data_IF_310818315961
#
_entry.id   IF_310818315961
#
_cell.length_a   1.000
_cell.length_b   1.000
_cell.length_c   1.000
_cell.angle_alpha   90.00
_cell.angle_beta   90.00
_cell.angle_gamma   90.00
#
_symmetry.space_group_name_H-M   'P 1'
#
loop_
_entity.id
_entity.type
_entity.pdbx_description
1 polymer ?
#
# COMPACT_ATOMS: atom_id res chain seq x y z
N UNK A 1 6.59 23.15 9.32
CA UNK A 1 7.07 21.80 9.01
C UNK A 1 8.27 21.52 8.88
N UNK A 2 9.09 20.71 8.69
CA UNK A 2 10.06 20.27 8.62
C UNK A 2 10.35 19.13 7.27
N UNK A 3 11.45 18.91 6.42
CA UNK A 3 11.79 18.22 5.33
C UNK A 3 12.85 17.76 6.06
N UNK A 4 12.44 16.16 6.11
CA UNK A 4 13.74 15.26 6.45
C UNK A 4 14.20 14.23 5.05
N UNK A 5 15.76 14.37 5.31
CA UNK A 5 15.93 13.53 4.05
C UNK A 5 17.28 12.09 4.44
N UNK A 6 16.36 10.90 4.63
CA UNK A 6 17.28 9.69 5.14
C UNK A 6 18.19 9.68 3.85
N UNK A 7 19.30 8.80 4.01
CA UNK A 7 20.19 8.22 3.48
C UNK A 7 20.56 6.62 3.79
N UNK A 8 20.59 5.77 2.95
CA UNK A 8 20.66 4.33 3.17
C UNK A 8 21.36 3.83 1.56
N UNK A 9 21.68 2.69 1.57
CA UNK A 9 22.10 1.64 0.57
C UNK A 9 21.67 1.62 -0.86
N UNK A 10 20.02 1.73 0.04
CA UNK A 10 18.92 1.91 -1.28
C UNK A 10 18.69 3.32 -1.65
N UNK A 11 19.51 3.74 -1.07
CA UNK A 11 19.18 5.63 -1.87
C UNK A 11 19.10 6.46 -0.70
N UNK A 12 18.60 8.45 -1.39
CA UNK A 12 17.65 8.62 -0.45
C UNK A 12 16.24 8.68 -0.59
N UNK A 13 15.70 8.77 0.46
CA UNK A 13 14.53 9.05 1.00
C UNK A 13 13.94 10.45 1.70
N UNK A 14 13.11 11.62 0.99
CA UNK A 14 12.48 12.65 1.57
C UNK A 14 11.05 11.96 2.01
N UNK A 15 10.84 13.08 3.60
CA UNK A 15 10.03 13.04 4.34
C UNK A 15 9.53 14.41 4.65
N UNK A 16 8.03 14.61 5.28
CA UNK A 16 7.86 15.57 5.70
C UNK A 16 7.88 15.46 7.17
N UNK A 17 7.77 16.26 7.82
CA UNK A 17 7.41 16.16 9.44
C UNK A 17 6.94 17.51 10.23
N UNK A 18 6.37 17.54 11.05
CA UNK A 18 5.43 18.52 12.05
C UNK A 18 4.20 18.90 11.09
N UNK A 19 3.71 18.03 10.42
CA UNK A 19 2.58 18.43 9.33
C UNK A 19 1.43 17.73 10.70
N UNK A 20 0.20 18.55 10.79
CA UNK A 20 -0.78 18.01 11.15
C UNK A 20 -1.75 16.65 10.85
N UNK A 21 -1.95 15.40 11.48
CA UNK A 21 -2.73 14.77 10.71
C UNK A 21 -4.43 14.61 11.42
N UNK A 22 -5.14 13.81 10.71
CA UNK A 22 -6.45 13.60 11.37
C UNK A 22 -6.57 11.95 11.72
N UNK A 23 -5.76 11.35 11.12
CA UNK A 23 -5.74 9.52 11.56
C UNK A 23 -7.08 9.13 10.68
N UNK A 24 -7.53 9.79 9.64
CA UNK A 24 -9.12 9.56 9.06
C UNK A 24 -8.71 8.94 7.57
N UNK A 25 -8.87 7.66 7.83
CA UNK A 25 -9.02 6.93 6.66
C UNK A 25 -9.96 6.70 5.55
N UNK A 26 -10.92 7.01 5.87
CA UNK A 26 -12.19 7.70 5.38
C UNK A 26 -12.48 9.04 4.60
N UNK A 27 -12.29 9.81 5.40
CA UNK A 27 -12.03 11.08 5.13
C UNK A 27 -11.01 12.00 4.39
N UNK A 28 -9.98 11.45 5.21
CA UNK A 28 -8.52 12.12 4.59
C UNK A 28 -7.72 11.56 3.45
N UNK A 29 -7.59 11.59 2.23
CA UNK A 29 -6.80 11.51 1.13
C UNK A 29 -5.63 11.41 1.58
N UNK A 30 -4.84 12.39 2.19
CA UNK A 30 -3.62 11.88 2.70
C UNK A 30 -3.43 10.94 3.77
N UNK A 31 -4.16 10.94 4.82
CA UNK A 31 -4.11 10.07 6.13
C UNK A 31 -4.43 8.32 5.45
N UNK A 32 -5.34 8.34 4.84
CA UNK A 32 -5.83 7.18 4.16
C UNK A 32 -4.84 6.64 3.08
N UNK A 33 -3.85 7.45 2.71
CA UNK A 33 -2.54 6.89 1.85
C UNK A 33 -1.68 6.31 2.51
N UNK A 34 -1.44 6.97 3.71
CA UNK A 34 -0.17 6.92 5.04
C UNK A 34 -0.94 5.23 5.16
N UNK A 35 -2.13 5.31 5.72
CA UNK A 35 -2.33 4.02 6.53
C UNK A 35 -2.77 3.04 5.62
N UNK A 36 -3.00 2.78 4.66
CA UNK A 36 -3.44 1.93 3.66
C UNK A 36 -2.27 1.28 3.06
N UNK A 37 -0.72 2.11 3.04
CA UNK A 37 0.32 1.55 2.96
C UNK A 37 0.79 1.07 3.74
N UNK A 38 0.52 1.09 4.93
CA UNK A 38 1.11 0.56 6.53
C UNK A 38 0.25 -0.54 6.49
N UNK A 39 -0.90 -0.78 6.26
CA UNK A 39 -2.03 -1.95 6.46
C UNK A 39 -1.12 -2.85 5.11
N UNK A 40 -1.32 -2.64 4.10
CA UNK A 40 -0.49 -3.09 3.34
C UNK A 40 0.80 -4.10 3.27
N UNK A 41 1.59 -3.38 4.15
CA UNK A 41 2.80 -3.72 4.39
C UNK A 41 2.87 -4.99 5.52
N UNK A 42 1.73 -4.85 6.62
CA UNK A 42 1.75 -5.50 7.48
C UNK A 42 0.84 -6.76 7.21
N UNK A 43 -0.12 -6.50 6.38
CA UNK A 43 -0.96 -7.81 5.39
C UNK A 43 0.32 -8.90 4.85
N UNK A 44 1.04 -7.62 4.04
CA UNK A 44 2.27 -8.53 3.26
C UNK A 44 3.30 -9.63 3.88
N UNK A 45 3.44 -9.13 4.77
CA UNK A 45 4.16 -9.80 6.35
C UNK A 45 3.65 -10.79 6.79
N UNK A 46 2.14 -10.70 7.26
CA UNK A 46 1.65 -11.55 8.15
C UNK A 46 1.18 -13.00 6.71
N UNK A 47 0.78 -12.58 5.82
CA UNK A 47 0.21 -13.57 4.59
C UNK A 47 1.45 -14.40 3.87
N UNK A 48 3.02 -13.85 4.10
CA UNK A 48 4.37 -14.57 4.02
C UNK A 48 4.26 -15.44 5.01
N UNK A 49 4.53 -15.02 6.48
CA UNK A 49 4.40 -15.65 7.50
C UNK A 49 3.05 -16.71 7.57
N UNK A 50 2.46 -16.73 7.02
CA UNK A 50 0.99 -17.86 6.97
C UNK A 50 1.59 -18.41 5.74
N UNK A 51 2.23 -18.93 4.64
CA UNK A 51 2.65 -19.27 4.01
C UNK A 51 3.77 -19.83 4.22
N UNK A 52 4.50 -19.61 4.72
CA UNK A 52 6.01 -20.50 5.26
C UNK A 52 5.29 -21.42 6.54
N UNK A 53 4.41 -21.04 7.46
CA UNK A 53 3.88 -21.86 8.53
C UNK A 53 3.05 -23.15 7.49
N UNK A 54 2.67 -22.79 6.22
CA UNK A 54 1.97 -24.38 5.88
C UNK A 54 0.85 -23.87 5.24
N UNK A 55 -0.03 -22.92 5.24
CA UNK A 55 -0.91 -22.59 5.13
C UNK A 55 -1.27 -22.19 3.55
N UNK A 56 -2.70 -22.43 2.77
CA UNK A 56 -3.31 -22.42 1.73
C UNK A 56 -3.71 -20.86 2.13
N UNK A 57 -3.54 -19.85 0.68
CA UNK A 57 -4.66 -18.31 1.04
C UNK A 57 -6.22 -18.69 0.01
N UNK A 58 -7.32 -18.38 0.72
CA UNK A 58 -8.42 -18.43 -0.18
C UNK A 58 -8.63 -17.18 -0.13
N UNK A 59 -8.78 -16.01 -1.19
CA UNK A 59 -9.40 -14.78 -1.59
C UNK A 59 -10.43 -14.66 -1.55
N UNK A 60 -11.43 -14.18 -1.32
CA UNK A 60 -13.36 -14.16 -0.84
C UNK A 60 -13.55 -13.10 -1.36
N UNK A 61 -14.65 -12.81 -1.68
CA UNK A 61 -14.89 -11.27 -2.62
C UNK A 61 -16.03 -11.19 -1.94
N UNK A 62 -17.00 -11.07 -1.26
CA UNK A 62 -18.36 -10.92 -0.36
C UNK A 62 -18.67 -9.75 -1.05
N UNK A 63 -19.77 -9.68 -1.53
CA UNK A 63 -20.60 -8.27 -2.13
C UNK A 63 -22.32 -8.61 -1.86
N UNK A 64 -23.05 -7.58 -1.89
CA UNK A 64 -24.16 -7.24 -1.57
C UNK A 64 -25.02 -6.81 -2.42
N UNK A 65 -26.17 -7.40 -2.99
CA UNK A 65 -27.34 -6.84 -3.65
C UNK A 65 -28.37 -5.91 -3.22
N UNK A 66 -27.76 -4.77 -4.26
CA UNK A 66 -28.83 -3.50 -3.42
C UNK A 66 -29.60 -2.65 -4.27
N UNK A 67 -30.08 -1.31 -4.42
CA UNK A 67 -30.83 -0.58 -5.36
C UNK A 67 -30.59 0.95 -4.71
N UNK A 68 -30.90 1.93 -5.33
CA UNK A 68 -30.49 3.37 -5.32
C UNK A 68 -31.31 3.98 -4.43
N UNK A 69 -31.73 3.06 -3.67
CA UNK A 69 -32.74 3.97 -2.56
C UNK A 69 -32.17 3.14 -1.12
N UNK A 70 -31.41 2.80 -1.57
CA UNK A 70 -30.77 2.28 0.06
C UNK A 70 -29.43 2.36 0.08
N UNK A 71 -29.70 3.28 1.62
CA UNK A 71 -28.47 4.72 2.11
C UNK A 71 -27.27 3.37 2.48
N UNK A 72 -26.18 4.28 2.69
CA UNK A 72 -25.17 3.67 2.95
C UNK A 72 -24.97 2.76 4.57
N UNK A 73 -25.91 3.60 5.43
CA UNK A 73 -26.07 2.69 7.05
C UNK A 73 -26.73 1.80 6.52
N UNK A 74 -27.35 1.48 5.71
CA UNK A 74 -28.48 0.06 5.42
C UNK A 74 -27.43 -0.69 4.93
N UNK A 75 -26.95 -0.42 3.71
CA UNK A 75 -25.73 -1.29 3.00
C UNK A 75 -25.17 -1.94 4.06
N UNK A 76 -24.28 -1.08 4.77
CA UNK A 76 -23.48 -1.62 5.46
C UNK A 76 -23.75 -2.27 6.78
N UNK A 77 -24.97 -1.75 7.51
CA UNK A 77 -25.31 -2.91 8.25
C UNK A 77 -25.60 -3.90 7.62
N UNK A 78 -26.27 -4.14 6.32
CA UNK A 78 -26.56 -5.45 6.34
C UNK A 78 -25.48 -6.11 6.12
N UNK A 79 -24.11 -5.68 5.27
CA UNK A 79 -22.67 -5.82 5.22
C UNK A 79 -22.02 -6.91 6.54
N UNK A 80 -22.29 -5.98 7.68
CA UNK A 80 -22.35 -6.29 9.06
C UNK A 80 -22.41 -7.37 9.59
N UNK A 81 -24.35 -7.91 9.17
CA UNK A 81 -24.54 -8.71 9.53
C UNK A 81 -24.30 -10.13 8.88
N UNK A 82 -24.03 -9.96 7.39
CA UNK A 82 -23.54 -10.84 6.56
C UNK A 82 -22.15 -11.48 7.34
N UNK A 83 -21.23 -10.62 7.25
CA UNK A 83 -19.78 -11.35 7.67
C UNK A 83 -20.14 -11.87 9.20
N UNK A 84 -21.02 -11.51 10.16
CA UNK A 84 -20.95 -12.27 11.36
C UNK A 84 -21.66 -13.32 11.24
N UNK A 85 -22.63 -13.21 10.25
CA UNK A 85 -23.30 -15.00 10.02
C UNK A 85 -21.87 -15.56 9.30
N UNK A 86 -21.31 -14.92 8.52
CA UNK A 86 -20.07 -16.09 7.83
C UNK A 86 -19.13 -16.80 8.86
N UNK A 87 -18.61 -15.64 9.64
CA UNK A 87 -17.49 -15.69 10.92
C UNK A 87 -17.98 -15.93 12.11
N UNK A 88 -19.39 -16.54 12.41
CA UNK A 88 -19.94 -16.88 13.68
C UNK A 88 -20.71 -18.16 13.73
N UNK A 89 -20.75 -18.60 15.02
CA UNK A 89 -21.75 -19.98 14.87
C UNK A 89 -21.33 -21.12 14.85
N UNK A 90 -21.91 -22.45 15.46
CA UNK A 90 -21.26 -23.73 15.02
C UNK A 90 -20.54 -23.64 13.62
N UNK A 91 -21.39 -23.70 12.52
CA UNK A 91 -21.11 -24.47 11.17
C UNK A 91 -19.61 -23.22 10.50
N UNK A 92 -19.03 -22.50 11.17
CA UNK A 92 -18.10 -21.58 10.81
C UNK A 92 -17.13 -22.62 12.28
N UNK A 93 -17.25 -22.68 13.16
CA UNK A 93 -16.08 -23.49 14.10
C UNK A 93 -16.27 -24.90 13.57
N UNK A 94 -17.20 -25.61 13.21
CA UNK A 94 -16.99 -26.93 12.32
C UNK A 94 -15.73 -26.73 10.81
N UNK A 95 -16.15 -25.76 10.22
CA UNK A 95 -15.05 -25.03 8.96
C UNK A 95 -13.52 -25.10 10.21
N UNK A 96 -13.62 -23.99 10.74
CA UNK A 96 -11.92 -23.93 11.60
C UNK A 96 -10.91 -25.18 12.01
N UNK A 97 -12.23 -25.76 12.82
CA UNK A 97 -11.47 -27.37 13.00
C UNK A 97 -11.19 -27.85 11.45
N UNK A 98 -12.14 -28.48 10.94
CA UNK A 98 -12.09 -29.02 9.51
C UNK A 98 -10.36 -28.78 8.58
N UNK A 99 -10.50 -27.29 8.29
CA UNK A 99 -10.08 -27.08 7.48
C UNK A 99 -8.63 -26.18 7.98
N UNK A 100 -8.21 -26.33 9.77
CA UNK A 100 -7.67 -25.75 10.45
C UNK A 100 -6.82 -24.52 10.32
N UNK A 101 -8.06 -24.00 10.23
CA UNK A 101 -8.13 -21.96 10.16
C UNK A 101 -7.86 -21.46 10.71
N UNK A 102 -6.63 -20.86 11.14
CA UNK A 102 -5.91 -20.34 12.18
C UNK A 102 -6.44 -18.55 12.06
N UNK A 103 -7.19 -18.08 11.16
CA UNK A 103 -7.54 -16.52 11.12
C UNK A 103 -7.94 -16.52 9.71
N UNK A 104 -8.21 -15.10 9.80
CA UNK A 104 -8.51 -14.56 8.23
C UNK A 104 -8.56 -12.91 8.66
N UNK A 105 -8.57 -12.10 7.42
CA UNK A 105 -8.23 -10.94 6.97
C UNK A 105 -9.32 -10.07 6.48
N UNK A 106 -10.06 -9.09 6.95
CA UNK A 106 -11.05 -8.54 5.81
C UNK A 106 -10.14 -7.13 5.53
N UNK A 107 -11.03 -6.14 3.98
CA UNK A 107 -10.85 -5.28 3.81
C UNK A 107 -12.26 -4.61 3.27
N UNK A 108 -12.71 -3.84 3.76
CA UNK A 108 -13.65 -3.29 3.16
C UNK A 108 -13.43 -1.95 2.08
N UNK A 109 -14.32 -2.38 0.97
CA UNK A 109 -14.24 -1.30 -0.57
C UNK A 109 -15.59 -0.58 -0.91
N UNK A 110 -15.18 1.01 -0.66
CA UNK A 110 -16.81 1.18 -1.07
C UNK A 110 -17.13 2.32 -2.00
N UNK A 111 -17.30 1.92 -3.25
CA UNK A 111 -17.64 3.05 -4.34
C UNK A 111 -19.09 3.32 -4.48
N UNK A 112 -19.64 4.50 -5.19
CA UNK A 112 -21.06 4.59 -5.84
C UNK A 112 -20.99 4.57 -7.37
N UNK A 113 -22.51 4.12 -7.31
CA UNK A 113 -22.37 4.25 -8.74
C UNK A 113 -24.11 3.90 -9.12
N UNK A 114 -24.32 3.85 -10.39
CA UNK A 114 -25.63 4.09 -10.76
C UNK A 114 -27.03 3.47 -10.07
N UNK A 115 -26.38 2.02 -9.30
CA UNK A 115 -27.23 1.59 -8.00
C UNK A 115 -27.22 2.33 -7.05
N UNK A 116 -26.16 3.37 -6.70
CA UNK A 116 -25.94 3.59 -4.91
C UNK A 116 -24.65 3.14 -4.79
N UNK A 117 -24.76 2.65 -3.16
CA UNK A 117 -23.85 2.40 -2.53
C UNK A 117 -23.17 0.95 -2.60
N UNK A 118 -21.61 0.78 -2.80
CA UNK A 118 -21.36 -0.57 -3.29
C UNK A 118 -20.44 -1.04 -2.62
N UNK A 119 -20.91 -1.82 -1.51
CA UNK A 119 -20.16 -2.09 0.11
C UNK A 119 -19.84 -3.37 -0.18
N UNK A 120 -18.24 -3.93 -0.69
CA UNK A 120 -17.72 -5.16 -0.87
C UNK A 120 -16.44 -5.12 0.53
N UNK A 121 -16.81 -6.58 0.68
CA UNK A 121 -15.44 -7.22 1.46
C UNK A 121 -14.38 -8.08 0.81
N UNK A 122 -13.19 -7.46 0.39
CA UNK A 122 -12.18 -8.41 0.54
C UNK A 122 -11.38 -9.15 1.22
N UNK A 123 -12.08 -10.76 1.76
CA UNK A 123 -11.66 -10.96 2.43
C UNK A 123 -10.20 -12.71 2.51
N UNK A 124 -9.30 -12.24 3.16
CA UNK A 124 -8.56 -13.58 2.62
C UNK A 124 -8.37 -14.59 3.84
N UNK A 125 -8.42 -15.86 3.87
CA UNK A 125 -8.94 -16.58 4.64
C UNK A 125 -7.75 -17.89 4.38
N UNK A 126 -6.87 -17.84 5.50
CA UNK A 126 -5.94 -19.02 5.46
C UNK A 126 -6.45 -20.55 6.26
N UNK A 127 -6.08 -21.37 5.86
CA UNK A 127 -6.49 -22.59 5.96
C UNK A 127 -5.85 -23.53 5.05
N UNK A 128 -5.85 -25.30 5.25
CA UNK A 128 -5.45 -26.24 4.90
C UNK A 128 -6.26 -27.25 4.17
N UNK A 129 -5.99 -27.54 3.51
CA UNK A 129 -6.48 -28.37 2.56
C UNK A 129 -6.59 -28.49 1.10
N UNK A 130 -6.93 -28.87 -0.20
CA UNK A 130 -6.45 -28.69 -1.98
C UNK A 130 -7.32 -27.61 -2.07
N UNK A 131 -7.03 -26.81 -3.05
CA UNK A 131 -7.50 -26.35 -3.60
C UNK A 131 -9.03 -26.27 -4.07
N UNK A 132 -9.57 -27.38 -4.19
CA UNK A 132 -10.79 -28.01 -4.14
C UNK A 132 -11.35 -27.95 -2.77
N UNK A 133 -11.10 -27.98 -1.96
CA UNK A 133 -11.29 -27.65 -0.65
C UNK A 133 -11.75 -26.39 -0.06
N UNK A 134 -11.06 -25.19 -1.19
CA UNK A 134 -11.30 -23.79 -1.00
C UNK A 134 -12.64 -23.48 -1.68
N UNK A 135 -12.78 -23.94 -3.02
CA UNK A 135 -14.19 -23.58 -3.25
C UNK A 135 -15.35 -24.26 -2.24
N UNK A 136 -14.95 -25.69 -1.93
CA UNK A 136 -16.45 -25.70 -0.69
C UNK A 136 -16.65 -25.51 0.68
N UNK A 137 -15.45 -24.72 0.82
CA UNK A 137 -15.34 -23.67 1.89
C UNK A 137 -15.76 -22.11 1.53
N UNK A 138 -15.69 -22.05 0.52
CA UNK A 138 -16.84 -20.66 -0.76
C UNK A 138 -17.88 -20.85 -0.12
N UNK A 139 -18.13 -21.98 -0.91
CA UNK A 139 -20.01 -22.07 -1.72
C UNK A 139 -20.62 -22.11 0.42
N UNK A 140 -19.75 -22.86 1.24
CA UNK A 140 -20.57 -22.69 2.69
C UNK A 140 -20.19 -21.40 3.22
N UNK A 141 -19.19 -20.29 3.01
CA UNK A 141 -19.39 -19.06 3.57
C UNK A 141 -20.18 -18.41 2.57
N UNK A 142 -20.73 -18.05 1.25
CA UNK A 142 -21.60 -17.89 0.24
C UNK A 142 -22.82 -18.13 0.94
N UNK A 143 -23.23 -19.22 1.49
CA UNK A 143 -24.54 -19.35 1.64
C UNK A 143 -24.85 -18.60 3.33
N UNK A 144 -23.72 -18.67 3.98
CA UNK A 144 -23.97 -17.85 5.59
C UNK A 144 -24.19 -16.59 5.15
N UNK A 145 -23.46 -16.48 3.92
CA UNK A 145 -23.42 -15.05 3.69
C UNK A 145 -24.59 -14.21 3.08
N UNK A 146 -25.40 -14.84 2.46
CA UNK A 146 -26.61 -15.00 1.55
C UNK A 146 -27.55 -15.23 2.69
N UNK A 147 -27.33 -16.07 3.90
CA UNK A 147 -28.50 -16.37 4.89
C UNK A 147 -28.27 -14.86 5.96
N UNK A 148 -27.01 -14.54 6.40
CA UNK A 148 -26.69 -13.06 6.96
C UNK A 148 -27.29 -12.00 6.36
N UNK A 149 -27.45 -11.66 5.15
CA UNK A 149 -28.03 -10.53 4.37
C UNK A 149 -29.49 -10.57 4.19
N UNK A 150 -29.87 -11.78 3.88
CA UNK A 150 -31.94 -11.81 4.86
C UNK A 150 -32.25 -11.60 5.28
N UNK A 151 -31.38 -11.81 6.61
CA UNK A 151 -32.06 -11.93 8.19
C UNK A 151 -32.01 -10.31 8.58
N UNK A 152 -31.71 -9.44 7.67
CA UNK A 152 -31.79 -8.15 7.46
C UNK A 152 -33.41 -7.54 8.05
N UNK A 153 -33.92 -7.60 9.35
CA UNK A 153 -35.04 -7.47 9.40
C UNK A 153 -35.63 -6.37 9.22
N UNK A 154 -35.16 -5.33 8.68
CA UNK A 154 -35.52 -3.89 8.73
C UNK A 154 -35.62 -3.38 7.36
N UNK A 155 -35.14 -4.09 6.10
CA UNK A 155 -34.92 -3.82 4.85
C UNK A 155 -35.72 -5.36 4.48
N UNK A 156 -37.09 -5.08 3.96
CA UNK A 156 -37.99 -6.34 3.00
C UNK A 156 -37.34 -7.21 2.38
N UNK A 157 -36.63 -8.48 2.82
CA UNK A 157 -35.71 -8.88 2.23
C UNK A 157 -35.61 -8.50 1.28
N UNK A 158 -34.67 -7.25 0.91
CA UNK A 158 -33.89 -6.76 -0.03
C UNK A 158 -32.87 -7.00 -0.11
N UNK A 159 -31.56 -7.28 0.50
CA UNK A 159 -30.46 -7.62 0.53
C UNK A 159 -30.00 -9.25 -0.04
N UNK A 160 -29.90 -9.61 -0.87
CA UNK A 160 -29.12 -10.98 -1.24
C UNK A 160 -27.59 -11.22 -1.61
N UNK A 161 -26.89 -11.95 -1.48
CA UNK A 161 -25.65 -11.98 -2.33
C UNK A 161 -26.11 -12.27 -4.02
N UNK A 162 -24.85 -11.45 -4.50
CA UNK A 162 -25.13 -12.01 -5.97
C UNK A 162 -24.62 -13.03 -6.79
N UNK A 163 -25.83 -14.06 -7.54
CA UNK A 163 -25.26 -15.49 -7.78
C UNK A 163 -24.21 -15.72 -8.87
N UNK A 164 -22.96 -16.48 -8.56
CA UNK A 164 -21.91 -16.75 -9.52
C UNK A 164 -21.01 -16.07 -8.77
N UNK A 165 -21.27 -14.80 -8.92
CA UNK A 165 -19.92 -13.63 -8.17
C UNK A 165 -19.56 -13.53 -6.47
N UNK A 166 -20.14 -13.83 -5.53
CA UNK A 166 -20.46 -13.97 -4.56
C UNK A 166 -19.11 -14.56 -3.59
N UNK A 167 -18.39 -15.70 -4.28
CA UNK A 167 -17.31 -15.84 -3.71
C UNK A 167 -15.90 -16.35 -4.79
N UNK A 168 -15.55 -15.39 -5.49
CA UNK A 168 -14.73 -15.83 -6.33
C UNK A 168 -13.36 -16.39 -5.16
N UNK A 169 -12.94 -17.52 -5.10
CA UNK A 169 -11.79 -18.22 -4.07
C UNK A 169 -10.82 -18.73 -5.20
N UNK A 170 -9.66 -17.41 -5.39
CA UNK A 170 -8.52 -17.92 -5.51
C UNK A 170 -7.40 -18.19 -5.09
N UNK A 171 -6.96 -19.84 -5.74
CA UNK A 171 -6.25 -20.62 -4.79
C UNK A 171 -5.00 -20.28 -5.32
N UNK A 172 -3.46 -19.95 -4.78
CA UNK A 172 -2.63 -20.35 -5.11
C UNK A 172 -1.50 -21.52 -5.00
N UNK A 173 -1.89 -22.35 -6.18
CA UNK A 173 -1.01 -24.09 -6.99
C UNK A 173 -0.92 -23.28 -8.23
N UNK A 174 0.63 -23.87 -8.63
CA UNK A 174 1.43 -23.51 -9.69
C UNK A 174 1.36 -24.89 -10.77
N UNK A 175 -0.56 -24.52 -11.33
CA UNK A 175 -1.14 -25.44 -12.41
C UNK A 175 -1.51 -24.89 -12.96
N UNK A 176 -2.01 -25.12 -14.30
CA UNK A 176 -2.35 -24.26 -15.72
C UNK A 176 -4.46 -24.41 -14.89
N UNK A 177 -4.94 -23.84 -14.38
CA UNK A 177 -6.43 -23.85 -14.55
C UNK A 177 -7.54 -22.38 -15.41
N UNK A 178 -7.26 -22.15 -16.29
CA UNK A 178 -8.40 -21.73 -17.79
C UNK A 178 -8.37 -20.19 -16.71
N UNK A 179 -10.01 -19.57 -17.39
CA UNK A 179 -9.50 -18.05 -17.17
C UNK A 179 -9.29 -17.69 -15.63
N UNK A 180 -9.37 -18.18 -14.76
CA UNK A 180 -8.99 -18.23 -13.03
C UNK A 180 -7.62 -17.98 -13.02
N UNK A 181 -6.70 -18.31 -14.16
CA UNK A 181 -5.10 -18.34 -13.72
C UNK A 181 -4.97 -17.01 -13.91
N UNK A 182 -5.53 -16.00 -14.60
CA UNK A 182 -4.57 -14.75 -14.46
C UNK A 182 -4.23 -13.98 -13.33
N UNK A 183 -4.91 -14.20 -12.12
CA UNK A 183 -5.11 -14.01 -10.82
C UNK A 183 -3.81 -14.78 -9.67
N UNK A 184 -4.29 -16.38 -10.29
CA UNK A 184 -3.48 -17.22 -9.60
C UNK A 184 -1.61 -16.94 -9.55
N UNK A 185 -1.76 -16.77 -10.66
CA UNK A 185 -0.05 -16.03 -10.75
C UNK A 185 0.34 -14.83 -10.44
N UNK A 186 -0.63 -14.17 -9.84
CA UNK A 186 -0.16 -13.19 -9.00
C UNK A 186 -0.21 -13.46 -7.39
N UNK A 187 -1.31 -14.77 -7.12
CA UNK A 187 -1.28 -14.53 -5.86
C UNK A 187 -0.10 -16.08 -5.41
N UNK A 188 0.37 -16.49 -6.12
CA UNK A 188 1.60 -17.59 -6.36
C UNK A 188 2.90 -16.95 -6.08
N UNK A 189 3.12 -15.60 -6.52
CA UNK A 189 4.45 -15.41 -6.41
C UNK A 189 4.90 -13.81 -5.90
N UNK A 190 3.44 -12.65 -6.19
CA UNK A 190 3.15 -11.55 -5.82
C UNK A 190 2.39 -11.49 -4.46
N UNK A 191 2.69 -11.80 -3.13
CA UNK A 191 1.48 -11.24 -1.95
C UNK A 191 1.66 -9.89 -1.72
N UNK A 192 2.40 -8.91 -2.08
CA UNK A 192 2.84 -7.86 -1.77
C UNK A 192 1.67 -7.24 -2.49
N UNK A 193 1.61 -7.90 -4.10
CA UNK A 193 0.74 -7.13 -4.62
C UNK A 193 -0.42 -7.27 -4.10
N UNK A 194 -0.90 -8.39 -4.07
CA UNK A 194 -1.97 -8.96 -3.51
C UNK A 194 -2.68 -7.54 -1.95
N UNK A 195 -1.90 -7.40 -1.05
CA UNK A 195 -1.70 -6.70 -0.27
C UNK A 195 -2.06 -5.64 -0.34
N UNK A 196 -1.32 -4.91 -1.38
CA UNK A 196 -1.89 -3.36 -1.67
C UNK A 196 -3.52 -3.32 -2.53
N UNK A 197 -3.53 -4.46 -3.17
CA UNK A 197 -4.78 -4.98 -3.61
C UNK A 197 -6.10 -4.63 -2.41
N UNK A 198 -5.93 -5.32 -1.28
CA UNK A 198 -6.89 -5.32 -0.81
C UNK A 198 -7.00 -4.14 0.33
N UNK A 199 -5.82 -3.81 0.38
CA UNK A 199 -5.76 -2.68 1.50
C UNK A 199 -5.95 -1.04 0.84
N UNK A 200 -5.31 -1.34 -0.22
CA UNK A 200 -5.69 0.02 -1.31
C UNK A 200 -6.57 0.40 -2.21
N UNK A 201 -7.39 -0.34 -2.09
CA UNK A 201 -9.18 -0.30 -2.65
C UNK A 201 -9.55 1.33 -2.82
N UNK A 202 -9.57 2.03 -2.41
CA UNK A 202 -9.80 3.53 -1.95
C UNK A 202 -8.86 4.26 -2.69
N UNK A 203 -8.07 4.23 -3.27
CA UNK A 203 -6.88 5.36 -3.80
C UNK A 203 -6.89 4.57 -5.00
N UNK A 204 -7.56 3.44 -5.55
CA UNK A 204 -7.32 2.81 -6.80
C UNK A 204 -9.10 4.09 -7.46
N UNK A 205 -9.19 4.46 -9.21
CA UNK A 205 -9.36 4.75 -9.77
C UNK A 205 -10.70 3.61 -9.87
N UNK A 206 -11.72 3.94 -9.74
CA UNK A 206 -12.91 2.77 -9.90
C UNK A 206 -13.11 2.53 -10.95
N UNK A 207 -13.32 1.74 -11.77
CA UNK A 207 -13.78 1.55 -13.32
C UNK A 207 -14.72 1.62 -13.73
N UNK A 208 -15.24 1.95 -15.02
CA UNK A 208 -16.96 1.65 -15.65
C UNK A 208 -17.46 3.35 -15.09
N UNK A 209 -18.63 3.23 -14.84
CA UNK A 209 -19.39 4.39 -13.91
C UNK A 209 -19.32 4.42 -12.68
N UNK A 210 -18.39 3.44 -11.99
CA UNK A 210 -18.67 3.84 -10.41
C UNK A 210 -17.32 4.39 -10.26
N UNK A 211 -17.40 5.46 -9.08
CA UNK A 211 -16.44 5.93 -8.40
C UNK A 211 -16.17 5.70 -6.41
N UNK A 212 -15.28 6.04 -6.35
CA UNK A 212 -15.04 5.74 -5.21
C UNK A 212 -15.26 7.41 -4.39
N UNK A 213 -15.22 6.90 -3.35
CA UNK A 213 -15.81 8.27 -2.12
C UNK A 213 -14.60 9.57 -2.65
N UNK A 214 -13.54 9.41 -2.47
CA UNK A 214 -12.33 10.25 -3.06
C UNK A 214 -12.44 10.96 -4.13
N UNK A 215 -12.94 9.99 -5.71
CA UNK A 215 -13.10 10.60 -6.74
C UNK A 215 -14.45 11.62 -6.89
N UNK A 216 -15.64 11.12 -5.84
CA UNK A 216 -16.92 11.44 -6.04
C UNK A 216 -16.18 13.16 -4.95
N UNK A 217 -15.03 13.21 -4.35
CA UNK A 217 -14.89 14.64 -3.61
C UNK A 217 -13.96 15.21 -4.19
N UNK A 218 -13.07 14.59 -5.40
CA UNK A 218 -12.36 15.67 -6.30
C UNK A 218 -13.45 15.99 -7.54
N UNK A 219 -14.48 15.54 -7.99
CA UNK A 219 -14.83 15.61 -9.16
C UNK A 219 -15.77 16.94 -8.76
N UNK A 220 -16.50 16.53 -7.16
CA UNK A 220 -17.38 18.18 -7.30
C UNK A 220 -16.93 19.62 -6.56
N UNK A 221 -15.21 19.37 -6.42
CA UNK A 221 -14.53 20.39 -6.19
C UNK A 221 -14.31 20.77 -7.71
N UNK A 222 -14.01 20.01 -8.46
CA UNK A 222 -13.59 20.34 -10.02
C UNK A 222 -14.83 20.95 -10.24
N UNK A 223 -15.60 20.55 -10.19
CA UNK A 223 -17.04 21.32 -10.86
C UNK A 223 -18.01 22.26 -10.26
N UNK A 224 -17.31 22.80 -9.14
CA UNK A 224 -17.90 23.94 -8.65
C UNK A 224 -17.78 25.02 -9.03
N UNK A 225 -16.81 24.72 -10.46
CA UNK A 225 -16.73 26.38 -11.08
C UNK A 225 -17.58 26.60 -12.14
N UNK A 226 -18.21 25.67 -12.36
CA UNK A 226 -19.38 25.67 -13.42
C UNK A 226 -20.53 26.39 -13.12
N UNK A 227 -20.97 27.55 -14.13
CA UNK A 227 -22.33 27.81 -14.37
C UNK A 227 -23.23 26.90 -14.85
N UNK A 228 -23.17 26.17 -15.38
CA UNK A 228 -24.20 25.17 -16.85
C UNK A 228 -24.99 24.31 -15.50
N UNK A 229 -26.47 24.41 -15.97
CA UNK A 229 -27.47 24.06 -14.93
C UNK A 229 -26.72 22.15 -15.42
N UNK A 230 -26.45 21.37 -16.01
CA UNK A 230 -26.23 20.10 -16.04
C UNK A 230 -24.90 19.93 -15.22
N UNK A 231 -23.76 20.31 -15.20
CA UNK A 231 -22.55 20.42 -13.89
C UNK A 231 -23.12 20.73 -12.96
N UNK A 232 -24.19 22.08 -12.60
CA UNK A 232 -24.69 22.32 -10.79
C UNK A 232 -25.55 21.04 -10.98
N UNK A 233 -26.17 20.34 -11.52
CA UNK A 233 -27.12 19.04 -11.13
C UNK A 233 -26.11 17.96 -10.74
N UNK A 234 -24.95 17.69 -11.08
CA UNK A 234 -23.88 16.64 -10.87
C UNK A 234 -23.04 17.29 -9.36
N UNK A 235 -23.17 18.32 -9.41
CA UNK A 235 -22.57 18.80 -8.25
C UNK A 235 -23.37 19.08 -6.93
N UNK A 236 -24.52 18.86 -7.03
CA UNK A 236 -25.59 18.94 -6.29
C UNK A 236 -25.55 17.46 -5.78
N UNK A 237 -25.54 16.52 -6.92
CA UNK A 237 -25.64 15.00 -6.79
C UNK A 237 -24.37 14.54 -6.19
N UNK A 238 -23.37 14.72 -6.39
CA UNK A 238 -21.76 14.61 -5.80
C UNK A 238 -21.88 14.88 -4.06
N UNK A 239 -22.19 16.24 -3.90
CA UNK A 239 -22.74 16.71 -3.04
C UNK A 239 -23.19 16.30 -1.55
N UNK A 240 -24.25 15.64 -1.91
CA UNK A 240 -25.47 14.76 -1.37
C UNK A 240 -24.91 13.66 -1.44
N UNK A 241 -24.25 12.99 -1.97
CA UNK A 241 -22.94 11.60 -1.78
C UNK A 241 -22.41 11.68 -0.46
N UNK A 242 -21.24 12.85 -1.09
CA UNK A 242 -20.06 13.35 0.07
C UNK A 242 -21.14 13.43 1.70
N UNK A 243 -21.78 14.12 1.73
CA UNK A 243 -22.63 14.52 3.11
C UNK A 243 -23.10 12.97 3.77
N UNK A 244 -23.41 11.87 2.43
CA UNK A 244 -23.74 10.81 3.43
C UNK A 244 -22.70 10.15 3.76
N UNK A 245 -21.80 10.33 2.98
CA UNK A 245 -20.11 9.54 3.09
C UNK A 245 -19.34 9.69 4.76
N UNK A 246 -19.44 11.38 4.80
CA UNK A 246 -19.11 11.84 5.64
C UNK A 246 -19.59 11.64 7.21
N UNK A 247 -20.67 11.35 6.77
CA UNK A 247 -21.87 11.23 8.27
C UNK A 247 -22.12 9.26 8.94
N UNK A 248 -21.14 8.65 7.68
CA UNK A 248 -21.60 7.18 7.84
C UNK A 248 -20.42 6.50 7.96
N UNK A 249 -19.12 7.31 7.42
CA UNK A 249 -18.08 6.04 7.29
C UNK A 249 -17.14 5.92 8.33
N UNK A 250 -16.98 7.76 9.23
CA UNK A 250 -16.60 7.24 10.38
C UNK A 250 -16.41 6.27 11.48
N UNK A 251 -15.67 5.80 12.13
CA UNK A 251 -16.03 4.76 13.20
C UNK A 251 -15.76 3.57 12.52
N UNK A 252 -16.29 3.39 11.28
CA UNK A 252 -15.70 2.01 10.31
C UNK A 252 -14.11 1.33 10.20
N UNK A 253 -13.78 0.22 10.47
CA UNK A 253 -12.98 -0.07 10.21
C UNK A 253 -12.55 -0.59 8.95
N UNK A 254 -11.45 0.03 8.10
CA UNK A 254 -11.91 -0.26 6.37
C UNK A 254 -10.38 -1.58 6.60
N UNK A 255 -9.75 -2.37 7.21
CA UNK A 255 -9.06 -3.48 7.59
C UNK A 255 -9.15 -4.26 9.03
N UNK A 256 -9.66 -5.21 9.18
CA UNK A 256 -10.04 -5.96 10.19
C UNK A 256 -9.67 -7.24 10.42
N UNK A 257 -8.45 -7.99 11.53
CA UNK A 257 -8.08 -9.61 11.37
C UNK A 257 -9.11 -9.96 12.56
N UNK A 258 -9.13 -11.49 12.31
CA UNK A 258 -9.51 -12.51 13.34
C UNK A 258 -8.49 -12.04 14.45
N UNK A 259 -9.03 -12.55 15.67
CA UNK A 259 -8.33 -12.63 16.79
C UNK A 259 -7.29 -13.33 17.00
N UNK A 260 -6.08 -13.27 16.98
CA UNK A 260 -4.76 -13.88 17.48
C UNK A 260 -4.13 -14.31 15.92
N UNK A 261 -4.54 -13.59 14.87
CA UNK A 261 -3.69 -14.07 13.44
C UNK A 261 -2.75 -13.12 13.54
N UNK A 262 -2.73 -11.76 13.90
CA UNK A 262 -1.83 -10.60 13.68
C UNK A 262 -0.20 -11.47 14.66
N UNK A 263 -0.62 -11.78 16.00
CA UNK A 263 0.19 -11.89 16.64
C UNK A 263 1.17 -13.46 16.26
N UNK A 264 -0.02 -14.38 16.18
CA UNK A 264 0.70 -15.66 15.58
C UNK A 264 1.50 -15.68 14.58
N UNK A 265 1.36 -14.82 13.36
CA UNK A 265 1.72 -14.57 12.13
C UNK A 265 3.17 -13.19 11.99
N UNK A 266 3.56 -12.95 13.88
CA UNK A 266 4.81 -11.99 13.34
C UNK A 266 4.32 -10.70 13.58
N UNK A 267 3.35 -10.25 13.72
CA UNK A 267 2.68 -8.81 13.93
C UNK A 267 2.61 -8.74 15.53
N UNK A 268 2.59 -7.60 16.47
CA UNK A 268 2.39 -7.44 17.70
C UNK A 268 1.00 -7.42 17.36
N UNK A 269 0.49 -8.19 18.76
CA UNK A 269 -1.16 -8.49 18.85
C UNK A 269 -1.85 -7.03 19.42
N UNK A 270 -1.23 -5.80 19.46
CA UNK A 270 -2.09 -4.66 19.47
C UNK A 270 -1.20 -4.10 18.19
N UNK A 271 -2.11 -3.77 17.11
CA UNK A 271 -2.46 -2.76 16.18
C UNK A 271 -1.88 -1.43 16.34
N UNK A 272 -1.17 -0.78 15.98
CA UNK A 272 -1.05 0.52 15.76
C UNK A 272 -2.78 1.36 15.48
N UNK A 273 -3.14 2.59 16.04
CA UNK A 273 -4.24 3.39 15.71
C UNK A 273 -3.82 3.92 14.30
N UNK A 274 -5.23 4.09 13.53
CA UNK A 274 -4.64 4.83 12.60
C UNK A 274 -4.80 6.17 12.68
N UNK A 275 -4.39 6.75 13.51
CA UNK A 275 -3.90 8.14 14.35
C UNK A 275 -2.26 8.01 13.99
N UNK A 276 -1.79 6.90 15.21
CA UNK A 276 -0.56 7.00 15.52
C UNK A 276 -0.05 6.37 14.24
N UNK A 277 -0.39 5.85 13.32
CA UNK A 277 0.14 5.25 11.87
C UNK A 277 0.03 6.40 10.84
N UNK A 278 -0.68 7.61 11.31
CA UNK A 278 -0.55 8.62 10.34
C UNK A 278 0.21 9.20 11.16
N UNK A 279 0.54 9.91 11.94
CA UNK A 279 1.21 10.59 12.83
C UNK A 279 2.73 10.42 12.50
N UNK A 280 3.20 9.36 12.38
CA UNK A 280 4.10 8.05 12.03
C UNK A 280 5.29 9.22 10.83
N UNK A 281 6.29 9.28 10.87
CA UNK A 281 7.26 10.39 10.30
C UNK A 281 8.47 9.42 10.11
N UNK A 282 8.80 9.74 8.84
CA UNK A 282 9.98 9.38 7.99
C UNK A 282 11.19 9.82 8.39
N UNK A 283 12.30 9.05 9.21
CA UNK A 283 13.60 9.43 10.05
C UNK A 283 12.99 10.25 10.92
N UNK A 284 14.40 10.53 11.81
CA UNK A 284 14.81 11.34 13.08
C UNK A 284 14.50 12.78 13.25
N UNK A 285 14.40 13.64 14.01
CA UNK A 285 14.65 14.44 14.05
C UNK A 285 16.26 15.00 13.81
N UNK A 286 17.00 14.24 13.51
CA UNK A 286 18.64 14.53 13.49
C UNK A 286 18.52 14.64 11.50
N UNK A 287 17.82 13.80 10.86
CA UNK A 287 17.37 13.77 9.39
C UNK A 287 16.71 15.27 8.88
N UNK A 288 16.22 16.23 9.70
CA UNK A 288 15.57 17.91 9.55
C UNK A 288 16.45 18.13 8.48
N UNK A 289 16.12 18.39 7.10
CA UNK A 289 17.33 19.38 6.50
C UNK A 289 17.19 20.74 6.23
N UNK A 290 15.64 21.49 6.49
CA UNK A 290 15.18 22.67 6.47
C UNK A 290 13.54 22.72 7.29
N UNK A 291 13.33 23.14 8.10
CA UNK A 291 11.98 24.06 8.21
C UNK A 291 11.43 24.68 7.35
N UNK A 292 10.39 24.77 6.74
CA UNK A 292 9.10 25.70 5.99
C UNK A 292 8.12 26.09 6.64
N UNK A 293 8.01 27.45 7.46
CA UNK A 293 6.97 27.97 8.23
C UNK A 293 5.81 27.73 7.25
N UNK A 294 4.38 28.37 8.31
CA UNK A 294 3.53 27.74 7.63
C UNK A 294 3.05 28.44 6.99
N UNK A 295 3.30 29.78 6.97
CA UNK A 295 2.98 30.75 5.54
C UNK A 295 3.45 30.46 3.98
N UNK A 296 4.61 30.05 4.05
CA UNK A 296 5.77 29.49 3.29
C UNK A 296 5.11 28.22 2.45
N UNK A 297 4.61 27.07 3.37
CA UNK A 297 3.77 25.78 3.24
C UNK A 297 2.73 26.10 2.73
N UNK A 298 1.85 27.29 2.78
CA UNK A 298 0.69 27.59 1.80
C UNK A 298 0.70 27.66 1.47
N UNK A 299 1.75 28.28 0.11
CA UNK A 299 2.32 28.88 -1.26
C UNK A 299 2.54 27.85 -1.65
N UNK A 300 3.34 26.48 -1.05
CA UNK A 300 3.92 25.54 -2.31
C UNK A 300 3.09 24.19 -1.38
N UNK A 301 2.35 24.15 -0.93
CA UNK A 301 1.50 22.42 -0.55
C UNK A 301 1.18 21.65 -1.88
N UNK A 302 -0.04 22.54 -2.61
CA UNK A 302 -0.22 22.00 -3.97
C UNK A 302 0.89 21.21 -4.95
N UNK A 303 2.36 21.30 -4.58
CA UNK A 303 3.22 21.07 -5.48
C UNK A 303 4.67 20.38 -4.66
N UNK A 304 4.06 19.68 -3.31
CA UNK A 304 4.85 19.92 -1.93
C UNK A 304 5.35 18.60 -2.49
N UNK A 305 4.96 17.91 -3.21
CA UNK A 305 5.56 16.90 -4.30
C UNK A 305 7.43 17.41 -4.95
N UNK A 306 7.76 18.35 -5.27
CA UNK A 306 8.63 19.54 -6.05
C UNK A 306 9.71 19.49 -4.66
N UNK A 307 9.24 19.02 -3.78
CA UNK A 307 10.16 19.74 -2.89
C UNK A 307 10.60 17.80 -2.15
N UNK A 308 9.58 17.05 -2.17
CA UNK A 308 10.51 15.72 -1.93
C UNK A 308 11.34 15.38 -2.95
N UNK A 309 11.13 15.42 -4.42
CA UNK A 309 11.80 15.27 -5.94
C UNK A 309 13.41 15.61 -5.74
N UNK A 310 13.28 17.00 -5.06
CA UNK A 310 14.49 17.37 -5.40
C UNK A 310 15.28 17.43 -4.09
N UNK A 311 14.66 17.30 -2.81
CA UNK A 311 15.38 16.44 -1.76
C UNK A 311 15.87 14.98 -2.15
N UNK A 312 15.32 14.36 -2.90
CA UNK A 312 15.73 13.02 -3.10
C UNK A 312 16.63 12.82 -4.45
N UNK A 313 16.41 13.25 -5.29
CA UNK A 313 17.25 13.31 -6.11
C UNK A 313 18.29 14.11 -6.00
N UNK A 314 18.62 15.24 -5.71
CA UNK A 314 19.57 16.34 -5.78
C UNK A 314 20.48 16.59 -4.26
N UNK A 315 19.59 16.35 -3.08
CA UNK A 315 20.13 16.36 -1.78
C UNK A 315 19.56 17.47 -1.06
N UNK A 316 19.87 17.92 0.18
CA UNK A 316 19.82 18.48 0.49
C UNK A 316 19.82 20.41 0.39
N UNK A 317 21.06 20.46 0.05
CA UNK A 317 22.03 21.38 -0.29
C UNK A 317 20.79 22.25 -1.63
N UNK A 318 20.95 20.89 -2.85
CA UNK A 318 19.87 21.40 -3.88
C UNK A 318 18.50 21.90 -3.49
N UNK A 319 18.01 21.27 -2.53
CA UNK A 319 16.53 21.79 -2.33
C UNK A 319 16.64 23.22 -1.37
N UNK A 320 17.33 23.57 -0.32
CA UNK A 320 17.63 24.62 0.26
C UNK A 320 17.85 25.87 -1.09
N UNK A 321 18.84 25.93 -1.88
CA UNK A 321 19.24 26.30 -3.56
C UNK A 321 17.11 26.63 -4.14
N UNK A 322 17.13 25.76 -4.20
CA UNK A 322 15.71 25.62 -4.81
C UNK A 322 14.62 26.18 -4.15
N UNK A 323 14.54 26.27 -2.67
CA UNK A 323 13.53 27.07 -2.12
C UNK A 323 13.99 28.51 -2.41
N UNK A 324 14.70 28.94 -2.06
CA UNK A 324 15.63 30.16 -2.16
C UNK A 324 14.82 30.71 -3.87
N UNK A 325 15.37 30.04 -5.05
CA UNK A 325 15.30 30.61 -6.29
C UNK A 325 13.41 30.48 -6.47
N UNK A 326 12.48 29.43 -5.60
CA UNK A 326 11.01 29.40 -5.72
C UNK A 326 10.52 30.57 -5.12
N UNK A 327 11.40 31.48 -4.01
CA UNK A 327 10.98 32.52 -3.28
C UNK A 327 10.09 31.52 -1.83
N UNK A 328 10.11 30.73 -1.57
CA UNK A 328 9.69 29.79 -0.35
C UNK A 328 10.82 30.66 0.87
N UNK A 329 10.24 30.45 1.86
CA UNK A 329 10.97 30.71 3.45
C UNK A 329 11.16 29.30 4.07
N UNK A 330 12.53 29.72 4.58
CA UNK A 330 12.57 28.25 4.84
C UNK A 330 13.84 28.70 6.20
N UNK A 331 14.05 27.81 7.38
CA UNK A 331 15.46 27.95 8.36
C UNK A 331 15.92 26.33 7.67
N UNK A 332 16.99 26.69 8.09
CA UNK A 332 18.09 25.65 8.13
C UNK A 332 17.72 25.11 9.41
N UNK A 333 17.81 23.27 9.34
CA UNK A 333 17.56 22.37 10.73
C UNK A 333 18.69 22.65 11.67
N UNK A 334 18.36 23.06 12.96
CA UNK A 334 19.35 23.39 14.17
C UNK A 334 20.33 22.53 13.78
N UNK A 335 21.54 22.59 13.37
CA UNK A 335 22.96 21.87 13.10
C UNK A 335 23.58 20.99 14.59
N UNK A 336 22.36 19.91 14.62
CA UNK A 336 22.71 18.93 15.78
C UNK A 336 24.03 18.43 15.66
N UNK A 337 24.82 17.97 14.38
CA UNK A 337 25.51 17.40 13.65
C UNK A 337 26.76 18.32 14.26
N UNK A 338 26.21 19.33 14.49
CA UNK A 338 27.79 20.44 14.26
C UNK A 338 28.05 20.61 16.19
N UNK A 339 26.94 20.53 16.60
CA UNK A 339 27.33 20.40 18.49
C UNK A 339 28.59 19.38 18.56
N UNK A 340 29.44 19.65 18.98
CA UNK A 340 30.58 18.48 19.59
C UNK A 340 30.04 17.64 20.47
N UNK A 341 29.74 16.18 19.69
CA UNK A 341 28.71 15.40 20.54
C UNK A 341 30.25 14.74 21.55
N UNK A 342 29.73 15.09 22.88
CA UNK A 342 30.78 14.27 24.06
C UNK A 342 31.05 13.14 23.55
N UNK A 343 31.77 12.56 24.03
CA UNK A 343 32.42 10.81 23.93
C UNK A 343 31.25 10.11 24.19
N UNK A 344 30.80 10.19 25.36
CA UNK A 344 29.58 9.45 25.18
C UNK A 344 28.31 9.52 24.70
N UNK A 345 27.67 10.39 23.90
CA UNK A 345 26.66 10.63 22.91
C UNK A 345 27.11 9.78 21.59
N UNK A 346 28.44 10.04 21.32
CA UNK A 346 29.36 9.16 20.58
C UNK A 346 28.89 7.79 20.24
N UNK A 347 29.36 7.12 21.38
CA UNK A 347 29.47 5.88 22.09
C UNK A 347 28.19 5.08 22.32
N UNK A 348 27.05 5.94 22.19
CA UNK A 348 25.72 5.64 22.40
C UNK A 348 25.26 5.41 20.99
N UNK A 349 25.45 6.72 20.09
CA UNK A 349 25.29 6.51 18.91
C UNK A 349 25.73 5.27 18.29
N UNK A 350 26.91 4.82 18.02
CA UNK A 350 27.86 3.79 17.84
C UNK A 350 27.43 2.59 18.28
N UNK A 351 26.66 2.43 19.46
CA UNK A 351 26.19 1.41 20.43
C UNK A 351 25.08 1.46 19.31
N UNK A 352 24.15 2.14 19.07
CA UNK A 352 22.73 1.87 18.40
C UNK A 352 23.30 1.23 17.02
N UNK A 353 24.00 1.49 16.38
CA UNK A 353 24.09 1.43 14.65
C UNK A 353 24.77 -0.28 15.18
N UNK A 354 25.55 -0.32 16.28
CA UNK A 354 25.81 -1.66 15.99
C UNK A 354 25.33 -2.29 17.04
N UNK A 355 24.25 -2.31 17.41
CA UNK A 355 23.14 -3.09 17.96
C UNK A 355 21.97 -3.17 16.28
N UNK A 356 21.32 -2.54 15.94
CA UNK A 356 21.27 -2.40 14.65
C UNK A 356 21.45 -3.14 13.54
N UNK A 357 23.23 -3.61 13.43
CA UNK A 357 23.97 -3.95 12.77
C UNK A 357 23.83 -5.64 13.41
N UNK A 358 23.77 -5.94 15.12
CA UNK A 358 23.86 -7.11 15.26
C UNK A 358 22.38 -7.42 15.05
N UNK A 359 21.86 -7.04 14.92
CA UNK A 359 20.10 -7.69 14.91
C UNK A 359 19.30 -8.02 12.97
N UNK A 360 20.61 -7.35 12.11
CA UNK A 360 20.33 -7.60 11.14
C UNK A 360 21.50 -9.01 10.03
N UNK A 361 22.14 -9.90 10.85
CA UNK A 361 23.36 -10.53 10.94
C UNK A 361 23.44 -11.74 9.69
N UNK A 362 23.65 -10.67 8.34
CA UNK A 362 24.52 -11.50 7.18
C UNK A 362 25.55 -10.92 6.80
N UNK A 363 26.17 -11.29 6.47
CA UNK A 363 28.11 -11.11 6.25
C UNK A 363 28.27 -10.16 5.15
N UNK A 364 29.02 -8.89 5.47
CA UNK A 364 28.94 -8.10 3.94
C UNK A 364 29.70 -8.59 3.11
N UNK A 365 29.61 -8.88 1.79
CA UNK A 365 30.45 -9.68 0.86
C UNK A 365 31.55 -8.83 0.58
N UNK A 366 33.13 -9.34 -0.21
CA UNK A 366 33.91 -8.26 0.01
C UNK A 366 34.09 -7.34 -1.16
N UNK A 367 34.63 -5.92 -0.55
CA UNK A 367 34.74 -4.55 -1.67
C UNK A 367 35.66 -5.29 -2.94
N UNK A 368 35.41 -4.64 -3.83
CA UNK A 368 35.94 -5.39 -4.81
C UNK A 368 37.01 -4.52 -4.86
N UNK A 369 38.33 -5.31 -5.36
CA UNK A 369 39.72 -4.94 -5.08
C UNK A 369 39.86 -3.71 -6.74
N UNK A 370 40.47 -2.84 -6.33
CA UNK A 370 41.04 -1.56 -7.04
C UNK A 370 41.16 -2.16 -8.22
N UNK A 371 40.59 -2.10 -9.35
CA UNK A 371 41.23 -2.15 -10.56
C UNK A 371 40.34 -2.55 -11.60
N UNK A 372 38.96 -2.33 -11.72
CA UNK A 372 37.66 -2.73 -12.54
C UNK A 372 36.75 -1.35 -11.71
N UNK A 373 37.02 -0.02 -12.06
CA UNK A 373 36.29 0.98 -12.36
C UNK A 373 35.37 0.67 -13.49
N UNK A 374 34.13 0.79 -13.45
CA UNK A 374 33.46 0.33 -14.87
C UNK A 374 33.13 2.40 -15.62
N UNK A 375 34.04 1.71 -16.85
CA UNK A 375 34.18 3.07 -17.73
C UNK A 375 33.32 3.25 -18.50
N UNK A 376 32.20 5.10 -18.34
CA UNK A 376 31.88 5.45 -19.74
C UNK A 376 32.35 4.92 -21.11
N UNK A 377 31.69 4.23 -21.95
CA UNK A 377 31.60 2.94 -23.04
C UNK A 377 32.37 4.08 -24.16
N UNK A 378 31.51 5.98 -23.89
CA UNK A 378 31.91 7.29 -24.82
C UNK A 378 32.63 8.02 -24.62
N UNK A 379 33.57 8.37 -23.16
CA UNK A 379 33.74 9.17 -22.99
C UNK A 379 35.40 8.62 -22.14
N UNK A 380 34.66 7.66 -22.19
CA UNK A 380 36.26 6.87 -21.09
C UNK A 380 36.60 6.95 -19.98
N UNK A 381 35.77 7.74 -19.35
CA UNK A 381 35.81 8.11 -17.44
C UNK A 381 34.97 7.06 -16.67
N UNK A 382 35.35 7.26 -15.23
CA UNK A 382 35.14 6.26 -14.27
C UNK A 382 33.79 6.90 -14.33
N UNK A 383 32.82 5.96 -13.63
CA UNK A 383 31.41 6.08 -13.24
C UNK A 383 31.75 6.99 -12.38
N UNK A 384 32.26 6.16 -11.33
CA UNK A 384 32.14 6.26 -9.78
C UNK A 384 32.46 8.27 -9.50
N UNK A 385 32.92 8.71 -9.96
CA UNK A 385 33.47 10.21 -9.77
C UNK A 385 32.45 11.57 -10.46
N UNK A 386 31.48 10.96 -11.40
CA UNK A 386 30.75 11.81 -11.40
C UNK A 386 30.14 12.93 -12.18
N UNK A 387 31.87 12.85 -13.35
CA UNK A 387 32.29 14.54 -13.83
C UNK A 387 31.92 13.90 -15.49
N UNK A 388 30.36 13.95 -15.91
CA UNK A 388 30.22 13.98 -17.75
C UNK A 388 29.49 15.02 -17.89
N UNK A 389 30.54 16.49 -18.08
CA UNK A 389 29.99 17.98 -18.96
C UNK A 389 30.43 17.67 -20.04
N UNK A 390 30.71 17.04 -20.83
CA UNK A 390 30.45 16.72 -22.25
C UNK A 390 28.85 15.86 -23.11
N UNK A 391 28.56 15.14 -21.91
CA UNK A 391 27.65 14.50 -21.57
C UNK A 391 25.86 15.29 -21.53
N UNK A 392 26.31 16.04 -21.12
CA UNK A 392 25.04 16.68 -20.16
C UNK A 392 23.99 17.25 -21.23
N UNK A 393 23.85 17.77 -22.58
CA UNK A 393 23.61 18.49 -23.31
C UNK A 393 22.09 17.74 -24.07
N UNK A 394 22.22 16.23 -24.17
CA UNK A 394 20.86 15.60 -25.21
C UNK A 394 20.85 14.26 -25.01
N UNK A 395 20.70 14.09 -23.41
CA UNK A 395 19.95 12.88 -23.08
C UNK A 395 18.58 12.76 -22.02
N UNK A 396 17.87 11.91 -23.13
CA UNK A 396 16.45 11.85 -22.51
C UNK A 396 16.76 10.01 -21.41
N UNK A 397 15.82 10.57 -20.65
CA UNK A 397 16.23 9.33 -19.46
C UNK A 397 15.96 7.58 -19.29
N UNK A 398 15.34 7.55 -20.79
CA UNK A 398 15.02 6.30 -20.73
C UNK A 398 15.98 5.17 -21.49
N UNK A 399 17.34 5.54 -21.91
CA UNK A 399 18.24 4.68 -22.21
C UNK A 399 19.45 3.87 -21.08
N UNK A 400 19.62 4.87 -20.20
CA UNK A 400 20.69 4.69 -19.26
C UNK A 400 20.06 3.58 -18.06
N UNK A 401 19.07 3.46 -18.10
CA UNK A 401 18.26 2.88 -17.09
C UNK A 401 18.54 1.27 -17.15
N UNK A 402 18.34 0.58 -18.75
CA UNK A 402 18.23 -0.20 -19.04
C UNK A 402 19.64 -1.32 -18.79
N UNK A 403 20.39 -0.57 -19.57
CA UNK A 403 21.67 -1.33 -19.85
C UNK A 403 22.48 -1.60 -17.84
N UNK A 404 22.13 -0.49 -16.95
CA UNK A 404 22.58 -0.55 -15.62
C UNK A 404 21.46 -1.65 -14.71
N UNK A 405 20.88 -1.79 -15.31
CA UNK A 405 19.76 -2.77 -14.77
C UNK A 405 19.82 -4.29 -15.35
N UNK A 406 20.22 -4.30 -16.69
CA UNK A 406 20.40 -5.46 -17.21
C UNK A 406 21.83 -6.11 -16.51
N UNK A 407 23.15 -5.28 -16.43
CA UNK A 407 24.22 -5.62 -16.08
C UNK A 407 24.27 -6.20 -14.24
N UNK A 408 23.98 -5.26 -13.53
CA UNK A 408 23.21 -5.82 -12.54
C UNK A 408 22.66 -6.97 -12.10
N UNK A 409 21.49 -7.29 -13.04
CA UNK A 409 21.20 -9.13 -13.11
C UNK A 409 21.89 -9.99 -12.96
N UNK A 410 22.80 -9.89 -14.69
CA UNK A 410 23.82 -10.67 -14.83
C UNK A 410 24.57 -10.83 -14.29
N UNK A 411 25.18 -9.87 -13.02
CA UNK A 411 26.24 -10.29 -12.01
C UNK A 411 24.85 -11.01 -10.60
N UNK A 412 24.13 -10.64 -10.43
CA UNK A 412 23.23 -11.27 -9.39
C UNK A 412 23.07 -13.09 -9.75
N UNK A 413 22.93 -13.30 -11.13
CA UNK A 413 22.73 -14.65 -11.51
C UNK A 413 23.90 -15.17 -11.57
N UNK A 414 25.37 -15.22 -11.21
CA UNK A 414 26.58 -14.91 -10.95
C UNK A 414 26.88 -15.79 -9.57
N UNK A 415 26.26 -15.30 -8.64
CA UNK A 415 26.28 -15.96 -7.50
C UNK A 415 25.90 -16.57 -6.28
N UNK A 416 26.27 -16.66 -5.62
CA UNK A 416 25.78 -18.03 -4.73
C UNK A 416 24.23 -17.44 -4.24
N UNK A 417 24.01 -16.01 -3.63
CA UNK A 417 22.99 -15.44 -3.44
C UNK A 417 21.71 -15.64 -4.46
N UNK A 418 22.23 -15.28 -6.15
CA UNK A 418 21.32 -15.32 -7.21
C UNK A 418 20.40 -16.79 -7.07
N UNK A 419 21.33 -17.92 -6.86
CA UNK A 419 21.42 -19.13 -7.03
C UNK A 419 20.05 -19.58 -6.07
N UNK A 420 20.22 -19.04 -4.76
CA UNK A 420 19.26 -18.87 -3.15
C UNK A 420 17.78 -18.41 -3.62
N UNK A 421 18.18 -17.47 -4.38
CA UNK A 421 16.64 -16.25 -5.09
C UNK A 421 15.81 -16.55 -6.19
N UNK A 422 16.69 -18.23 -6.67
CA UNK A 422 15.82 -18.40 -8.04
C UNK A 422 16.01 -17.75 -9.26
N UNK A 423 16.69 -16.47 -9.43
CA UNK A 423 16.75 -15.24 -10.52
C UNK A 423 17.57 -16.60 -11.52
N UNK A 424 18.02 -17.50 -11.74
CA UNK A 424 17.78 -18.19 -13.41
C UNK A 424 16.65 -18.27 -14.19
N UNK A 425 15.24 -17.91 -13.51
CA UNK A 425 14.02 -18.38 -14.57
C UNK A 425 14.05 -17.11 -15.81
N UNK A 426 14.25 -15.76 -14.62
CA UNK A 426 14.00 -14.35 -15.43
C UNK A 426 14.78 -14.43 -17.11
N UNK A 427 15.46 -14.84 -17.60
CA UNK A 427 15.81 -14.59 -18.88
C UNK A 427 15.33 -15.52 -20.03
N UNK A 428 14.75 -16.12 -20.02
CA UNK A 428 14.16 -17.08 -20.79
C UNK A 428 12.67 -16.38 -21.27
N UNK A 429 12.60 -15.64 -21.18
CA UNK A 429 11.41 -15.05 -21.82
C UNK A 429 10.61 -13.79 -22.67
N UNK A 430 12.49 -12.90 -22.58
CA UNK A 430 12.74 -11.78 -23.20
C UNK A 430 12.80 -11.64 -24.62
N UNK A 431 12.91 -12.87 -25.15
CA UNK A 431 13.40 -12.71 -26.75
C UNK A 431 12.50 -13.84 -27.79
N UNK A 432 11.06 -12.93 -27.86
CA UNK A 432 10.65 -13.71 -29.14
C UNK A 432 10.94 -12.81 -30.81
N UNK A 433 11.30 -13.46 -31.71
CA UNK A 433 11.69 -12.84 -32.93
C UNK A 433 10.55 -11.28 -33.35
N UNK A 434 11.83 -10.64 -33.80
CA UNK A 434 11.21 -9.13 -34.19
C UNK A 434 9.52 -9.51 -35.19
#
# INVERSE_FOLDING_TARGET
MGVRLTESEAGRRAGFAGLSTCGSIWLCPVCAAKIAARRAEELGTVLENVREAGYDLALVTLTVRHSAEDTLAEVWSAVSRGWHRVTGGKAWLADKKHYEIPGWVKAVEVTHGKNGWHVHLHTVIAYKGTPEDAIVLGERIYDRWESGLKATKKHKKRFTALPGYGVDVQISQGGDVGNLGKYLSKLGGDLQGLSREVAQGAQKRARGENRTPFQIGRDFLDAEASEDEASQRMWRHDVAIWKEWQRTAPGHRALTWAKGLREQFGLDEQELTDEDVAAEEVGTEDDTVCSIPSNAWNCIKNRAWEILDVAENRGAEALRTWLDKQGIEWTAAPNRRAGNLTGKERKLIDYRRAAAKRLGGLEEPPKPEEGEAARCTRCGESIITGDHKECENELKSEDIITDHWMKRQQYLSRTRIGRKLGVSGLLHNSLGPV
#
